data_IF_536565473435
#
_entry.id   IF_536565473435
#
_cell.length_a   1.000
_cell.length_b   1.000
_cell.length_c   1.000
_cell.angle_alpha   90.00
_cell.angle_beta   90.00
_cell.angle_gamma   90.00
#
_symmetry.space_group_name_H-M   'P 1'
#
loop_
_entity.id
_entity.type
_entity.pdbx_description
1 polymer ?
#
# COMPACT_ATOMS: atom_id res chain seq x y z
N UNK A 1 6.53 23.29 28.37
CA UNK A 1 6.73 23.07 26.71
C UNK A 1 7.31 21.89 26.34
N UNK A 2 8.67 22.18 26.74
CA UNK A 2 9.99 21.21 26.46
C UNK A 2 9.64 19.77 26.30
N UNK A 3 8.76 19.19 27.17
CA UNK A 3 8.53 17.30 27.21
C UNK A 3 7.46 16.90 26.05
N UNK A 4 6.69 18.17 25.50
CA UNK A 4 5.59 17.98 24.12
C UNK A 4 6.73 17.78 22.96
N UNK A 5 7.72 18.79 23.19
CA UNK A 5 8.69 18.98 21.55
C UNK A 5 9.25 17.48 21.38
N UNK A 6 10.25 17.52 22.89
CA UNK A 6 11.03 15.95 23.23
C UNK A 6 10.03 14.58 22.74
N UNK A 7 8.64 14.46 22.93
CA UNK A 7 7.88 13.18 23.04
C UNK A 7 8.15 13.52 21.53
N UNK A 8 7.47 14.36 20.86
CA UNK A 8 7.50 14.29 19.26
C UNK A 8 8.24 14.63 18.24
N UNK A 9 9.95 14.71 18.89
CA UNK A 9 11.33 14.54 18.12
C UNK A 9 11.55 13.31 18.25
N UNK A 10 11.63 12.59 19.46
CA UNK A 10 11.67 10.92 19.78
C UNK A 10 10.54 9.97 19.07
N UNK A 11 9.56 10.56 18.87
CA UNK A 11 8.27 9.82 18.05
C UNK A 11 8.85 9.49 16.33
N UNK A 12 9.36 11.14 15.88
CA UNK A 12 9.68 11.01 14.31
C UNK A 12 11.36 10.31 13.92
N UNK A 13 12.08 10.34 15.02
CA UNK A 13 12.74 9.48 15.09
C UNK A 13 13.02 8.44 14.99
N UNK A 14 12.16 7.77 15.73
CA UNK A 14 11.18 6.38 15.63
C UNK A 14 10.87 5.89 14.64
N UNK A 15 10.03 6.69 13.57
CA UNK A 15 9.21 6.58 12.81
C UNK A 15 10.25 6.49 11.47
N UNK A 16 11.12 7.66 11.59
CA UNK A 16 12.50 7.37 10.61
C UNK A 16 13.40 6.05 11.02
N UNK A 17 13.43 5.79 11.59
CA UNK A 17 14.29 4.14 11.62
C UNK A 17 13.55 3.25 11.24
N UNK A 18 11.66 3.21 11.47
CA UNK A 18 11.08 2.87 10.90
C UNK A 18 11.15 2.52 9.62
N UNK A 19 10.78 3.61 8.75
CA UNK A 19 11.00 4.56 7.48
C UNK A 19 12.12 3.55 6.65
N UNK A 20 13.35 3.77 7.26
CA UNK A 20 14.62 3.41 6.37
C UNK A 20 14.40 1.57 7.22
N UNK A 21 13.94 1.45 7.48
CA UNK A 21 13.44 -0.35 7.56
C UNK A 21 12.55 -1.09 6.56
N UNK A 22 11.84 -0.22 6.02
CA UNK A 22 11.09 -0.42 4.94
C UNK A 22 11.72 0.13 3.51
N UNK A 23 12.73 -0.30 3.23
CA UNK A 23 13.19 0.12 1.98
C UNK A 23 13.80 -1.83 1.79
N UNK A 24 13.96 -1.82 0.33
CA UNK A 24 14.08 -3.07 -0.12
C UNK A 24 16.00 -2.99 -0.37
N UNK A 25 16.37 -4.51 -1.10
CA UNK A 25 17.40 -4.45 -1.03
C UNK A 25 18.15 -3.70 -2.09
N UNK A 26 17.27 -2.93 -3.39
CA UNK A 26 17.46 -2.24 -4.42
C UNK A 26 17.38 -0.56 -4.13
N UNK A 27 17.00 -0.58 -2.84
CA UNK A 27 16.61 1.21 -2.48
C UNK A 27 14.88 1.29 -1.98
N UNK A 28 14.57 0.97 -2.63
CA UNK A 28 12.99 1.00 -3.22
C UNK A 28 12.29 1.32 -1.85
N UNK A 29 10.92 2.40 -1.64
CA UNK A 29 10.34 2.34 -0.77
C UNK A 29 9.35 1.02 -0.60
N UNK A 30 9.29 0.54 0.17
CA UNK A 30 8.34 -0.58 0.41
C UNK A 30 7.20 -0.29 1.59
N UNK A 31 6.07 -0.52 1.12
CA UNK A 31 4.72 -0.54 1.58
C UNK A 31 3.56 -1.11 1.40
N UNK A 32 2.15 -0.64 2.15
CA UNK A 32 1.35 -1.64 2.16
C UNK A 32 0.15 -1.26 1.17
N UNK A 33 -0.50 -1.56 0.54
CA UNK A 33 -2.28 -0.76 -0.19
C UNK A 33 -3.29 -2.20 -0.20
N UNK A 34 -4.54 -1.65 0.13
CA UNK A 34 -5.35 -2.30 0.01
C UNK A 34 -6.48 -2.45 -1.16
N UNK A 35 -6.74 -3.32 -1.79
CA UNK A 35 -7.85 -2.99 -2.65
C UNK A 35 -9.44 -3.94 -2.60
N UNK A 36 -10.22 -3.63 -3.05
CA UNK A 36 -11.02 -4.59 -3.52
C UNK A 36 -10.83 -5.34 -4.63
N UNK A 37 -11.27 -6.68 -4.31
CA UNK A 37 -10.81 -7.65 -5.51
C UNK A 37 -12.45 -7.78 -5.92
N UNK A 38 -12.47 -7.28 -7.48
CA UNK A 38 -13.86 -7.53 -8.23
C UNK A 38 -13.51 -8.70 -9.67
N UNK A 39 -14.44 -9.28 -9.22
CA UNK A 39 -13.32 -10.55 -10.50
C UNK A 39 -12.55 -11.21 -9.73
N UNK A 40 -12.01 -10.91 -11.01
CA UNK A 40 -10.12 -11.41 -10.91
C UNK A 40 -9.54 -10.07 -10.88
N UNK A 41 -9.67 -8.55 -10.92
CA UNK A 41 -9.22 -7.76 -10.80
C UNK A 41 -9.18 -6.80 -9.60
N UNK A 42 -8.06 -6.09 -9.17
CA UNK A 42 -7.89 -5.08 -7.83
C UNK A 42 -8.18 -4.10 -8.60
N UNK A 43 -9.29 -3.55 -7.67
CA UNK A 43 -9.60 -1.95 -7.78
C UNK A 43 -9.20 -0.98 -6.45
N UNK A 44 -8.91 -0.20 -6.65
CA UNK A 44 -8.65 1.02 -5.41
C UNK A 44 -9.79 1.29 -5.03
N UNK A 45 -10.04 1.26 -3.37
CA UNK A 45 -11.39 1.34 -2.78
C UNK A 45 -11.93 2.90 -3.27
N UNK A 46 -10.67 3.73 -2.08
CA UNK A 46 -11.29 4.95 -2.97
C UNK A 46 -11.17 5.77 -4.19
N UNK A 47 -10.11 5.36 -4.99
CA UNK A 47 -10.09 6.49 -6.14
C UNK A 47 -10.80 5.27 -7.34
N UNK A 48 -11.66 3.85 -7.24
CA UNK A 48 -11.88 3.34 -8.04
C UNK A 48 -11.03 2.84 -9.23
N UNK A 49 -9.59 3.24 -9.49
CA UNK A 49 -8.61 2.58 -10.10
C UNK A 49 -8.64 1.63 -10.09
N UNK A 50 -8.55 0.89 -11.35
CA UNK A 50 -8.35 -0.05 -12.06
C UNK A 50 -7.02 -0.87 -11.83
N UNK A 51 -6.37 -2.05 -11.65
CA UNK A 51 -4.98 -2.16 -11.32
C UNK A 51 -5.14 -3.39 -12.42
N UNK A 52 -4.56 -3.12 -13.84
CA UNK A 52 -4.65 -3.93 -14.95
C UNK A 52 -3.38 -4.92 -14.87
N UNK A 53 -2.52 -4.59 -14.67
CA UNK A 53 -0.82 -5.13 -14.22
C UNK A 53 -0.71 -5.33 -12.68
N UNK A 54 0.71 -5.93 -12.42
CA UNK A 54 1.15 -5.51 -10.97
C UNK A 54 1.80 -4.63 -10.99
N UNK A 55 2.24 -3.86 -12.08
CA UNK A 55 2.62 -2.21 -12.03
C UNK A 55 1.32 -1.01 -12.56
N UNK A 56 1.15 -0.05 -11.70
CA UNK A 56 0.45 0.95 -12.04
C UNK A 56 1.80 2.23 -12.17
N UNK A 57 1.82 3.21 -13.12
CA UNK A 57 2.12 4.48 -13.50
C UNK A 57 1.15 5.59 -13.21
N UNK A 58 1.66 6.42 -12.43
CA UNK A 58 0.91 7.52 -12.50
C UNK A 58 1.65 8.93 -13.74
N UNK A 59 0.55 9.01 -14.35
CA UNK A 59 0.98 10.33 -15.54
C UNK A 59 1.29 11.47 -15.30
N UNK A 60 0.82 11.93 -13.50
CA UNK A 60 1.46 13.16 -12.73
C UNK A 60 2.72 12.83 -11.72
N UNK A 61 3.84 13.65 -11.81
CA UNK A 61 4.55 13.20 -10.44
C UNK A 61 4.30 13.64 -9.34
N UNK A 62 4.50 13.22 -8.33
CA UNK A 62 3.77 13.60 -6.73
C UNK A 62 4.82 14.65 -6.84
N UNK A 63 3.98 16.20 -6.29
CA UNK A 63 4.55 17.21 -6.24
C UNK A 63 4.76 17.98 -4.73
N UNK A 64 3.77 16.85 -3.74
CA UNK A 64 3.56 17.82 -2.29
C UNK A 64 3.26 16.98 -1.27
N UNK A 65 3.60 16.77 -0.19
CA UNK A 65 3.61 16.27 0.47
C UNK A 65 1.91 16.82 1.63
N UNK A 66 1.05 15.87 1.24
CA UNK A 66 -0.55 15.72 1.45
C UNK A 66 -1.14 14.43 0.69
N UNK A 67 -1.85 13.39 1.94
CA UNK A 67 -2.22 12.31 2.15
C UNK A 67 -2.97 12.12 1.28
N UNK A 68 -3.84 13.20 1.64
CA UNK A 68 -5.26 12.66 0.50
C UNK A 68 -5.80 13.68 -1.33
N UNK A 69 -6.18 12.93 -2.33
CA UNK A 69 -6.81 13.82 -3.14
C UNK A 69 -5.84 14.20 -4.49
N UNK A 70 -4.40 14.09 -3.89
CA UNK A 70 -3.27 14.96 -4.52
C UNK A 70 -2.68 13.39 -5.50
N UNK A 71 -2.12 14.04 -6.36
CA UNK A 71 -1.21 13.26 -7.39
C UNK A 71 -0.80 11.91 -7.30
N UNK A 72 -0.61 10.61 -8.06
CA UNK A 72 0.33 9.55 -7.70
C UNK A 72 -0.13 8.47 -6.53
N UNK A 73 0.77 7.87 -6.61
CA UNK A 73 -0.14 5.91 -6.10
C UNK A 73 0.40 6.01 -4.64
N UNK A 74 -0.34 6.18 -3.78
CA UNK A 74 -0.69 5.89 -2.31
C UNK A 74 -0.37 4.49 -2.16
N UNK A 75 1.08 4.68 -0.90
CA UNK A 75 0.51 3.03 0.35
C UNK A 75 1.19 3.59 1.39
N UNK A 76 0.64 2.84 2.69
CA UNK A 76 0.85 3.02 3.78
C UNK A 76 2.07 2.31 4.40
N UNK A 77 2.96 2.83 5.82
CA UNK A 77 4.24 2.56 5.91
C UNK A 77 3.60 0.97 6.95
N UNK A 78 2.20 1.22 7.23
CA UNK A 78 1.72 -0.18 8.26
C UNK A 78 0.79 -1.16 7.51
N UNK A 79 1.04 -2.31 7.23
CA UNK A 79 -0.42 -3.45 7.30
C UNK A 79 -1.39 -2.92 8.41
N UNK A 80 -1.32 -1.97 9.08
CA UNK A 80 -2.45 -1.85 10.09
C UNK A 80 -2.57 -0.21 10.19
N UNK A 81 -1.91 0.85 9.83
CA UNK A 81 -2.54 2.12 10.03
C UNK A 81 -3.34 3.01 8.84
N UNK A 82 -4.25 3.29 9.27
CA UNK A 82 -5.21 3.90 7.99
C UNK A 82 -6.36 2.48 7.42
N UNK A 83 -7.00 2.73 8.66
CA UNK A 83 -8.12 1.95 8.46
C UNK A 83 -8.57 1.14 6.99
N UNK A 84 -7.67 -0.16 7.55
CA UNK A 84 -8.49 -1.72 6.84
C UNK A 84 -9.78 -1.88 7.52
N UNK A 85 -9.98 -1.50 8.61
CA UNK A 85 -11.35 -1.45 8.95
C UNK A 85 -12.81 -0.55 8.08
N UNK A 86 -12.45 0.71 7.67
CA UNK A 86 -12.77 0.93 6.38
C UNK A 86 -13.44 0.75 5.32
N UNK A 87 -12.32 -0.04 5.10
CA UNK A 87 -12.57 -1.36 4.07
C UNK A 87 -12.75 -2.54 4.20
N UNK A 88 -13.71 -3.06 5.58
CA UNK A 88 -13.95 -4.13 5.60
C UNK A 88 -14.43 -4.80 4.98
N UNK A 89 -14.66 -4.50 3.62
CA UNK A 89 -15.44 -5.46 2.82
C UNK A 89 -14.53 -6.74 2.61
N UNK A 90 -15.78 -8.09 2.25
CA UNK A 90 -15.73 -9.12 2.32
C UNK A 90 -15.03 -9.45 1.01
N UNK A 91 -14.36 -8.73 0.14
CA UNK A 91 -13.51 -8.63 -0.88
C UNK A 91 -11.93 -8.39 -0.93
N UNK A 92 -11.74 -8.06 0.19
CA UNK A 92 -10.65 -6.71 0.62
C UNK A 92 -9.33 -7.88 0.26
N UNK A 93 -8.22 -7.09 -0.41
CA UNK A 93 -6.83 -7.88 -0.61
C UNK A 93 -5.97 -6.94 -0.17
N UNK A 94 -4.78 -7.38 0.76
CA UNK A 94 -3.91 -6.08 0.93
C UNK A 94 -2.21 -6.70 0.20
N UNK A 95 -1.68 -5.40 -0.27
CA UNK A 95 -0.68 -5.95 -0.88
C UNK A 95 0.74 -5.24 -0.64
N UNK A 96 1.70 -5.82 -0.13
CA UNK A 96 3.10 -5.47 0.06
C UNK A 96 3.48 -4.66 -1.72
N UNK A 97 4.00 -3.48 -1.63
CA UNK A 97 4.05 -2.80 -2.94
C UNK A 97 5.41 -1.91 -2.47
N UNK A 98 6.17 -1.57 -3.51
CA UNK A 98 7.73 -1.22 -4.12
C UNK A 98 6.95 0.29 -4.41
N UNK A 99 8.04 1.26 -4.13
CA UNK A 99 7.57 2.69 -5.16
C UNK A 99 8.89 2.87 -5.96
N UNK A 100 8.89 3.06 -7.24
CA UNK A 100 9.91 3.81 -8.16
C UNK A 100 9.57 4.81 -8.69
N UNK A 101 10.90 5.47 -9.44
CA UNK A 101 10.52 7.26 -9.88
C UNK A 101 10.57 8.26 -9.01
N UNK A 102 9.62 9.38 -8.99
CA UNK A 102 9.71 10.27 -8.16
C UNK A 102 8.90 9.83 -7.52
N UNK A 103 8.81 10.05 -5.85
CA UNK A 103 8.13 9.87 -4.55
C UNK A 103 7.82 11.00 -3.54
N UNK A 104 7.30 10.78 -2.50
CA UNK A 104 6.81 12.19 -1.50
C UNK A 104 6.57 10.74 -0.11
N UNK A 105 7.59 11.18 0.64
CA UNK A 105 7.39 10.59 1.98
C UNK A 105 6.37 11.18 2.76
N UNK A 106 5.55 10.67 3.47
CA UNK A 106 4.14 11.67 4.31
C UNK A 106 4.49 10.61 5.90
N UNK A 107 4.11 11.14 7.19
CA UNK A 107 4.05 10.52 7.96
C UNK A 107 3.28 8.98 8.35
N UNK A 108 2.18 8.65 7.24
CA UNK A 108 1.50 7.56 7.48
C UNK A 108 1.65 6.42 6.59
N UNK A 109 2.66 7.37 5.22
CA UNK A 109 3.23 6.28 4.19
C UNK A 109 3.60 6.95 2.77
N UNK A 110 3.46 6.55 1.81
CA UNK A 110 4.16 7.43 0.62
C UNK A 110 3.62 7.65 -0.60
N UNK A 111 3.55 8.45 -1.69
CA UNK A 111 3.17 8.10 -2.55
C UNK A 111 4.32 8.22 -3.76
N UNK A 112 4.00 7.26 -4.94
CA UNK A 112 4.81 7.52 -5.78
C UNK A 112 4.34 7.47 -7.38
N UNK A 113 5.28 7.90 -8.33
CA UNK A 113 5.10 7.85 -9.97
C UNK A 113 4.65 6.59 -10.12
N UNK A 114 5.55 5.74 -9.58
CA UNK A 114 5.70 4.66 -10.36
C UNK A 114 5.06 3.26 -8.89
N UNK A 115 4.54 2.49 -8.98
CA UNK A 115 4.11 1.09 -8.18
C UNK A 115 3.74 -0.10 -8.35
N UNK A 116 5.26 -0.76 -7.86
CA UNK A 116 4.72 -2.39 -8.61
C UNK A 116 4.31 -3.05 -7.43
N UNK A 117 3.34 -4.32 -7.08
CA UNK A 117 3.08 -5.41 -6.42
C UNK A 117 4.16 -6.41 -6.28
N UNK A 118 4.55 -6.91 -5.30
CA UNK A 118 5.38 -7.64 -4.86
C UNK A 118 4.66 -9.25 -4.62
N UNK A 119 3.72 -8.80 -3.28
CA UNK A 119 3.06 -9.81 -3.34
C UNK A 119 1.58 -9.53 -2.76
N UNK A 120 0.52 -10.27 -2.85
CA UNK A 120 -0.63 -10.07 -2.43
C UNK A 120 -1.64 -10.98 -1.17
N UNK A 121 -1.88 -10.65 0.01
CA UNK A 121 -2.63 -11.07 0.81
C UNK A 121 -4.24 -10.83 0.86
N UNK A 122 -5.25 -12.24 0.66
CA UNK A 122 -6.25 -12.09 0.87
C UNK A 122 -6.69 -11.45 2.08
N UNK A 123 -7.86 -11.05 2.65
CA UNK A 123 -8.63 -10.68 3.93
C UNK A 123 -9.65 -11.54 4.21
N UNK A 124 -10.38 -10.88 3.21
CA UNK A 124 -12.09 -11.44 2.86
C UNK A 124 -12.22 -12.57 2.98
N UNK A 125 -13.43 -13.02 3.23
CA UNK A 125 -13.72 -14.51 3.16
C UNK A 125 -14.62 -14.59 1.71
N UNK A 126 -15.26 -13.34 1.13
CA UNK A 126 -15.64 -14.08 -0.36
C UNK A 126 -14.89 -13.71 -1.42
N UNK A 127 -13.58 -13.75 -1.06
CA UNK A 127 -12.55 -14.09 -2.05
C UNK A 127 -12.39 -15.55 -2.29
N UNK A 128 -12.46 -15.70 -3.59
CA UNK A 128 -12.52 -17.82 -3.49
C UNK A 128 -11.50 -17.89 -4.21
N UNK A 129 -10.95 -19.44 -3.84
CA UNK A 129 -9.50 -19.62 -4.53
C UNK A 129 -9.71 -19.66 -5.75
N UNK A 130 -10.30 -19.48 -7.04
CA UNK A 130 -10.51 -19.41 -7.57
C UNK A 130 -9.95 -17.77 -8.58
N UNK A 131 -10.79 -17.04 -7.49
CA UNK A 131 -10.08 -15.83 -7.51
C UNK A 131 -8.64 -15.52 -7.29
N UNK A 132 -8.15 -16.32 -6.01
CA UNK A 132 -7.01 -16.26 -5.37
C UNK A 132 -5.56 -16.60 -6.55
N UNK A 133 -6.02 -17.52 -7.31
CA UNK A 133 -5.38 -18.68 -8.47
C UNK A 133 -5.51 -17.80 -9.69
N UNK A 134 -6.42 -16.38 -10.35
CA UNK A 134 -6.89 -15.71 -10.98
C UNK A 134 -5.93 -14.33 -10.94
N UNK A 135 -5.83 -13.59 -9.57
CA UNK A 135 -5.01 -13.13 -9.23
C UNK A 135 -3.84 -13.29 -9.30
N UNK A 136 -3.80 -14.30 -8.86
CA UNK A 136 -1.61 -15.17 -8.97
C UNK A 136 -1.14 -14.98 -10.35
N UNK A 137 -1.68 -15.74 -11.40
CA UNK A 137 -1.78 -15.64 -12.28
C UNK A 137 -2.13 -14.23 -12.98
N UNK A 138 -2.65 -13.27 -12.87
CA UNK A 138 -2.57 -11.81 -14.00
C UNK A 138 -1.81 -11.07 -13.51
N UNK A 139 -1.21 -11.31 -12.18
CA UNK A 139 -0.22 -10.35 -11.56
C UNK A 139 1.21 -10.81 -11.33
N UNK A 140 1.81 -12.21 -11.84
CA UNK A 140 2.45 -12.94 -11.56
C UNK A 140 3.28 -12.71 -10.32
N UNK A 141 2.18 -12.61 -9.09
CA UNK A 141 3.04 -12.58 -7.75
C UNK A 141 2.38 -13.87 -6.94
N UNK A 142 3.22 -13.96 -5.79
CA UNK A 142 2.48 -14.76 -4.48
C UNK A 142 0.91 -14.25 -4.06
N UNK A 143 0.24 -14.78 -4.02
CA UNK A 143 -0.94 -14.96 -3.54
C UNK A 143 -1.30 -15.43 -2.30
N UNK A 144 -1.75 -15.22 -0.89
CA UNK A 144 -1.99 -16.20 -0.19
C UNK A 144 -3.51 -15.52 0.56
N UNK A 145 -3.70 -16.71 1.90
CA UNK A 145 -4.90 -16.09 2.79
C UNK A 145 -4.20 -15.65 3.83
N UNK A 146 -5.24 -14.37 4.32
CA UNK A 146 -4.42 -13.98 5.84
C UNK A 146 -5.21 -14.92 6.99
N UNK A 147 -4.67 -15.14 7.70
CA UNK A 147 -5.28 -15.38 9.03
C UNK A 147 -5.74 -14.10 9.65
N UNK A 148 -7.25 -14.46 9.69
CA UNK A 148 -7.70 -13.25 11.03
C UNK A 148 -7.16 -13.97 11.90
N UNK A 149 -6.29 -12.40 12.83
CA UNK A 149 -6.39 -11.97 14.10
C UNK A 149 -7.16 -12.05 14.35
#
# INVERSE_FOLDING_TARGET
MAVREERRAALLARNDRRRRSLRASDGALVGWRVWCCQGDMLVSPSQRTKWVTAELVSNECPTSSGARGQPGIHASWSRTHGDHREYSDRSSVIGRVRAYGAYVEGPEGWRAERVVIDRLVVVGDEVTDRQISALSERYHVPVGRGRRR
#
